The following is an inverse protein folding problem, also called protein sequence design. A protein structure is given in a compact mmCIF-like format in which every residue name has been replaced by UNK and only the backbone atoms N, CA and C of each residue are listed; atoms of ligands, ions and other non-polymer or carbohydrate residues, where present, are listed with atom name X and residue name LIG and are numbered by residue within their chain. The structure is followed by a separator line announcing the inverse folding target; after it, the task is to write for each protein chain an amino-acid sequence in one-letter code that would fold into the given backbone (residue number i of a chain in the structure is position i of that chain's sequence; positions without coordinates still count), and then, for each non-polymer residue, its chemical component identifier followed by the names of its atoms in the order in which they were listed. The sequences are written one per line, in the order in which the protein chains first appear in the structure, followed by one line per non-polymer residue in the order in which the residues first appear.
data_IF_555838210466
#
_entry.id   IF_555838210466
#
_cell.length_a   1.000
_cell.length_b   1.000
_cell.length_c   1.000
_cell.angle_alpha   90.00
_cell.angle_beta   90.00
_cell.angle_gamma   90.00
#
_symmetry.space_group_name_H-M   'P 1'
#
loop_
_entity.id
_entity.type
_entity.pdbx_description
1 polymer ?
#
# COMPACT_ATOMS: atom_id res chain seq x y z
N UNK A 1 -6.03 25.86 26.76
CA UNK A 1 -5.45 25.16 25.04
C UNK A 1 -6.52 25.81 24.51
N UNK A 2 -6.10 26.53 22.93
CA UNK A 2 -6.80 27.07 21.69
C UNK A 2 -7.91 25.09 21.38
N UNK A 3 -8.48 24.88 21.22
CA UNK A 3 -8.86 24.08 20.89
C UNK A 3 -9.37 24.49 19.14
N UNK A 4 -8.17 24.01 18.34
CA UNK A 4 -8.91 24.24 16.57
C UNK A 4 -9.89 23.50 16.44
N UNK A 5 -10.59 24.27 15.60
CA UNK A 5 -12.09 23.95 15.30
C UNK A 5 -12.79 23.94 13.76
N UNK A 6 -11.53 23.92 12.97
CA UNK A 6 -11.21 23.60 11.86
C UNK A 6 -10.71 22.57 11.37
N UNK A 7 -11.48 21.32 11.63
CA UNK A 7 -10.96 20.21 11.61
C UNK A 7 -11.20 19.55 10.28
N UNK A 8 -10.33 19.09 9.51
CA UNK A 8 -10.98 18.12 8.21
C UNK A 8 -10.45 16.57 8.07
N UNK A 9 -11.92 16.26 7.90
CA UNK A 9 -12.25 15.02 8.25
C UNK A 9 -12.18 14.03 6.73
N UNK A 10 -11.45 13.06 6.72
CA UNK A 10 -11.33 12.33 5.31
C UNK A 10 -12.89 12.75 4.35
N UNK A 11 -13.96 12.46 4.94
CA UNK A 11 -14.99 13.07 4.25
C UNK A 11 -15.17 14.07 3.98
N UNK A 12 -15.23 15.40 4.67
CA UNK A 12 -15.02 16.32 4.33
C UNK A 12 -14.11 17.13 3.22
N UNK A 13 -12.22 16.13 3.24
CA UNK A 13 -11.80 16.67 2.53
C UNK A 13 -12.10 15.67 1.18
N UNK A 14 -12.55 14.80 1.04
CA UNK A 14 -13.09 14.24 -0.26
C UNK A 14 -13.77 14.61 -0.98
N UNK A 15 -14.97 15.60 -0.47
CA UNK A 15 -15.87 15.90 -0.44
C UNK A 15 -15.19 17.72 -1.40
N UNK A 16 -14.29 18.43 -0.97
CA UNK A 16 -13.27 19.43 -1.15
C UNK A 16 -13.06 19.05 -2.44
N UNK A 17 -12.16 17.40 -2.67
CA UNK A 17 -11.52 17.04 -3.81
C UNK A 17 -12.76 17.27 -5.31
N UNK A 18 -13.46 16.47 -4.40
CA UNK A 18 -15.04 16.31 -5.62
C UNK A 18 -15.18 17.71 -6.41
N UNK A 19 -15.53 18.71 -5.49
CA UNK A 19 -16.23 19.95 -5.53
C UNK A 19 -14.84 20.76 -6.63
N UNK A 20 -13.45 20.55 -6.34
CA UNK A 20 -12.81 20.97 -7.39
C UNK A 20 -13.44 20.37 -8.90
N UNK A 21 -13.54 19.42 -9.42
CA UNK A 21 -13.72 18.82 -10.40
C UNK A 21 -15.07 18.72 -10.83
N UNK A 22 -16.07 19.67 -10.31
CA UNK A 22 -17.37 19.80 -10.74
C UNK A 22 -16.97 20.48 -12.16
N UNK A 23 -18.36 20.57 -12.84
CA UNK A 23 -19.50 19.77 -12.97
C UNK A 23 -18.98 18.05 -13.24
N UNK A 24 -18.11 17.61 -13.78
CA UNK A 24 -17.41 16.14 -14.27
C UNK A 24 -17.44 15.23 -13.41
N UNK A 25 -17.42 15.36 -12.05
CA UNK A 25 -17.51 14.51 -10.81
C UNK A 25 -18.27 13.86 -10.37
N UNK A 26 -18.98 13.17 -10.58
CA UNK A 26 -19.76 12.06 -10.69
C UNK A 26 -20.63 11.69 -8.92
N UNK A 27 -19.55 12.12 -8.03
CA UNK A 27 -19.59 11.49 -6.36
C UNK A 27 -19.18 10.04 -6.38
N UNK A 28 -19.48 9.75 -7.24
CA UNK A 28 -19.15 7.64 -7.37
C UNK A 28 -18.06 7.08 -6.79
N UNK A 29 -16.90 7.83 -6.96
CA UNK A 29 -15.13 7.67 -6.27
C UNK A 29 -15.34 7.88 -4.69
N UNK A 30 -16.37 9.41 -4.22
CA UNK A 30 -16.66 9.74 -2.97
C UNK A 30 -17.31 8.87 -2.42
N UNK A 31 -18.40 8.28 -2.55
CA UNK A 31 -18.86 6.71 -2.28
C UNK A 31 -18.20 5.57 -1.70
N UNK A 32 -17.54 6.20 -2.79
CA UNK A 32 -16.33 4.41 -2.43
C UNK A 32 -15.45 4.81 -1.67
N UNK A 33 -15.05 5.87 -1.42
CA UNK A 33 -13.94 6.09 -0.33
C UNK A 33 -14.75 6.15 0.77
N UNK A 34 -15.85 6.32 0.72
CA UNK A 34 -16.44 6.55 2.12
C UNK A 34 -16.96 5.25 2.31
N UNK A 35 -17.11 4.06 1.71
CA UNK A 35 -17.28 2.72 1.86
C UNK A 35 -15.59 1.79 2.43
N UNK A 36 -14.59 2.43 2.05
CA UNK A 36 -13.20 1.91 2.62
C UNK A 36 -12.98 2.60 3.88
N UNK A 37 -13.99 3.72 3.75
CA UNK A 37 -13.17 4.37 4.98
C UNK A 37 -13.73 3.24 6.38
N UNK A 38 -15.35 2.52 6.05
CA UNK A 38 -15.30 2.08 7.03
C UNK A 38 -14.96 1.02 7.58
N UNK A 39 -13.96 0.60 6.61
CA UNK A 39 -13.77 -0.76 6.56
C UNK A 39 -12.25 -1.26 7.36
N UNK A 40 -11.69 0.32 7.27
CA UNK A 40 -10.22 0.57 7.68
C UNK A 40 -10.73 0.61 9.52
N UNK A 41 -11.75 1.39 9.70
CA UNK A 41 -12.38 1.51 10.84
C UNK A 41 -12.81 0.20 11.52
N UNK A 42 -13.41 -0.35 11.26
CA UNK A 42 -13.77 -1.54 11.21
C UNK A 42 -12.49 -2.58 11.65
N UNK A 43 -11.84 -2.54 10.65
CA UNK A 43 -10.68 -3.48 10.59
C UNK A 43 -9.42 -3.18 11.82
N UNK A 44 -9.28 -1.49 12.25
CA UNK A 44 -8.37 -0.68 13.06
C UNK A 44 -9.07 -1.38 14.52
N UNK A 45 -10.46 -1.14 14.31
CA UNK A 45 -11.44 -1.77 15.90
C UNK A 45 -11.12 -3.01 16.46
N UNK A 46 -10.65 -3.91 15.37
CA UNK A 46 -10.45 -5.56 15.52
C UNK A 46 -9.25 -5.81 15.66
N UNK A 47 -8.32 -4.89 15.28
CA UNK A 47 -6.86 -5.47 15.06
C UNK A 47 -6.46 -5.03 16.99
N UNK A 48 -7.38 -3.67 17.17
CA UNK A 48 -6.66 -3.35 18.22
C UNK A 48 -7.44 -4.00 19.75
N UNK A 49 -7.99 -5.10 19.83
CA UNK A 49 -8.53 -6.09 20.41
C UNK A 49 -8.49 -7.45 20.14
N UNK A 50 -8.08 -7.58 19.28
CA UNK A 50 -7.63 -8.91 18.32
C UNK A 50 -7.34 -10.23 19.79
N UNK A 51 -6.48 -10.00 20.80
CA UNK A 51 -5.83 -10.58 21.75
C UNK A 51 -7.26 -10.82 22.78
N UNK A 52 -7.92 -9.63 23.36
CA UNK A 52 -8.77 -9.70 24.15
C UNK A 52 -9.97 -10.56 23.61
N UNK A 53 -10.46 -10.37 22.14
CA UNK A 53 -11.38 -11.50 22.06
C UNK A 53 -10.88 -12.65 20.41
N UNK A 54 -9.87 -13.28 20.84
CA UNK A 54 -9.93 -14.55 20.73
C UNK A 54 -9.12 -14.26 18.73
N UNK A 55 -9.24 -13.28 17.78
CA UNK A 55 -9.06 -12.91 16.82
C UNK A 55 -7.18 -13.81 16.62
N UNK A 56 -6.38 -13.66 17.40
CA UNK A 56 -5.14 -14.18 17.27
C UNK A 56 -4.64 -15.83 16.86
N UNK A 57 -4.37 -16.11 16.11
CA UNK A 57 -3.68 -17.40 15.59
C UNK A 57 -4.04 -17.53 14.28
N UNK A 58 -3.95 -18.99 13.70
CA UNK A 58 -4.18 -19.34 12.59
C UNK A 58 -5.82 -19.96 12.56
N UNK A 59 -6.15 -19.54 11.26
CA UNK A 59 -7.93 -19.90 10.88
C UNK A 59 -7.90 -20.91 10.56
N UNK A 60 -6.78 -22.04 10.14
CA UNK A 60 -6.90 -23.58 9.45
C UNK A 60 -6.99 -23.30 8.12
N UNK A 61 -6.77 -22.05 7.70
CA UNK A 61 -7.40 -22.24 6.06
C UNK A 61 -5.75 -21.82 5.85
N UNK A 62 -5.65 -21.35 4.33
CA UNK A 62 -4.69 -20.76 3.55
C UNK A 62 -5.25 -19.92 2.47
N UNK A 63 -4.46 -18.69 2.15
CA UNK A 63 -4.88 -17.99 0.81
C UNK A 63 -4.92 -19.20 -0.34
N UNK A 64 -4.55 -17.98 -1.78
CA UNK A 64 -4.89 -18.17 -3.07
C UNK A 64 -3.55 -18.90 -2.83
N UNK A 65 -2.64 -17.92 -3.17
CA UNK A 65 -1.02 -17.88 -2.95
C UNK A 65 -0.13 -18.87 -2.17
N UNK A 66 -1.18 -19.85 -1.22
CA UNK A 66 -0.49 -20.69 -0.22
C UNK A 66 0.00 -20.47 0.99
N UNK A 67 0.10 -19.26 1.39
CA UNK A 67 0.51 -18.67 2.70
C UNK A 67 -0.90 -18.71 3.76
N UNK A 68 -0.63 -19.38 5.02
CA UNK A 68 -1.37 -19.77 5.90
C UNK A 68 -1.89 -18.03 6.77
N UNK A 69 -3.24 -18.55 6.51
CA UNK A 69 -4.36 -17.83 6.74
C UNK A 69 -4.66 -17.22 8.33
N UNK A 70 -4.30 -15.81 8.93
CA UNK A 70 -4.80 -15.55 10.53
C UNK A 70 -6.36 -15.23 10.50
N UNK A 71 -7.33 -15.69 11.36
CA UNK A 71 -8.02 -14.86 11.65
C UNK A 71 -8.91 -14.34 11.14
N UNK A 72 -7.99 -12.89 11.70
CA UNK A 72 -8.14 -11.47 11.30
C UNK A 72 -7.92 -11.49 9.25
N UNK A 73 -7.17 -12.09 8.59
CA UNK A 73 -7.28 -11.80 7.15
C UNK A 73 -8.74 -12.29 6.81
N UNK A 74 -9.15 -13.31 7.57
CA UNK A 74 -10.55 -13.86 7.01
C UNK A 74 -11.70 -12.83 7.30
N UNK A 75 -11.55 -12.02 8.55
CA UNK A 75 -12.51 -11.07 9.04
C UNK A 75 -11.95 -10.07 7.98
N UNK A 76 -10.68 -9.46 7.89
CA UNK A 76 -10.79 -8.49 7.17
C UNK A 76 -11.03 -8.48 5.75
N UNK A 77 -10.99 -9.36 4.89
CA UNK A 77 -10.76 -9.74 3.26
C UNK A 77 -13.53 -9.76 3.59
N UNK A 78 -13.49 -10.38 4.50
CA UNK A 78 -14.82 -10.70 4.65
C UNK A 78 -15.37 -8.91 4.79
N UNK A 79 -14.85 -8.39 5.59
CA UNK A 79 -15.29 -6.85 5.71
C UNK A 79 -15.27 -5.84 4.85
N UNK A 80 -14.27 -6.07 3.85
CA UNK A 80 -13.52 -5.20 2.46
C UNK A 80 -14.78 -6.28 1.71
N UNK A 81 -14.84 -7.25 1.10
CA UNK A 81 -15.93 -7.60 0.34
C UNK A 81 -17.49 -6.88 0.47
N UNK A 82 -17.55 -7.18 1.71
CA UNK A 82 -19.00 -6.77 2.20
C UNK A 82 -19.40 -5.36 1.99
N UNK A 83 -18.18 -4.41 2.13
CA UNK A 83 -17.86 -3.06 2.02
C UNK A 83 -18.38 -2.63 0.38
N UNK A 84 -17.56 -3.24 -0.21
CA UNK A 84 -17.28 -3.27 -1.79
C UNK A 84 -19.01 -3.40 -2.25
N UNK A 85 -19.83 -4.59 -1.69
CA UNK A 85 -20.97 -4.98 -2.25
C UNK A 85 -21.27 -3.86 -1.89
N UNK A 86 -21.54 -3.35 -0.48
CA UNK A 86 -22.55 -2.58 -0.34
C UNK A 86 -22.37 -1.01 -1.22
N UNK A 87 -21.43 -0.57 -1.30
CA UNK A 87 -21.29 0.79 -1.86
C UNK A 87 -21.82 0.74 -3.15
N UNK A 88 -22.09 -0.48 -3.77
CA UNK A 88 -22.85 -0.40 -5.43
C UNK A 88 -21.81 0.47 -6.23
N UNK A 89 -20.85 0.81 -6.25
CA UNK A 89 -19.91 1.23 -7.16
C UNK A 89 -18.64 0.55 -7.20
N UNK A 90 -18.58 -0.89 -6.63
CA UNK A 90 -17.38 -1.76 -7.32
C UNK A 90 -18.34 -2.58 -8.08
N UNK A 91 -17.92 -2.99 -9.19
CA UNK A 91 -17.73 -3.83 -10.39
C UNK A 91 -17.10 -5.15 -9.59
N UNK A 92 -15.83 -4.82 -9.76
CA UNK A 92 -14.73 -6.14 -9.84
C UNK A 92 -13.92 -5.81 -8.70
N UNK A 93 -13.19 -6.75 -7.72
CA UNK A 93 -12.48 -6.79 -6.74
C UNK A 93 -12.20 -8.02 -7.00
N UNK A 94 -10.44 -7.26 -6.67
CA UNK A 94 -9.30 -8.73 -6.42
C UNK A 94 -8.55 -8.32 -5.36
N UNK A 95 -8.34 -9.70 -4.17
CA UNK A 95 -8.30 -9.87 -2.99
C UNK A 95 -6.87 -10.64 -2.80
N UNK A 96 -5.93 -10.53 -2.21
CA UNK A 96 -4.78 -11.07 -1.84
C UNK A 96 -5.21 -12.66 -1.20
N UNK A 97 -6.67 -12.82 -0.45
CA UNK A 97 -7.33 -13.71 0.47
C UNK A 97 -8.50 -14.55 -0.65
N UNK A 98 -8.45 -14.36 -2.16
CA UNK A 98 -9.31 -14.53 -3.22
C UNK A 98 -8.20 -14.96 -4.25
N UNK A 99 -8.97 -16.27 -4.62
CA UNK A 99 -8.16 -17.35 -5.76
C UNK A 99 -8.57 -16.28 -7.36
N UNK A 100 -9.92 -16.27 -7.24
CA UNK A 100 -10.40 -15.40 -8.30
C UNK A 100 -10.87 -13.97 -8.01
N UNK A 101 -11.26 -13.65 -9.11
CA UNK A 101 -11.97 -12.00 -9.09
C UNK A 101 -13.00 -12.26 -8.73
N UNK A 102 -13.73 -11.40 -7.32
CA UNK A 102 -15.16 -11.14 -7.52
C UNK A 102 -15.74 -9.92 -8.42
N UNK A 103 -16.66 -10.59 -9.12
CA UNK A 103 -17.90 -10.07 -9.86
C UNK A 103 -18.93 -9.93 -8.86
N UNK A 104 -18.97 -8.52 -8.62
CA UNK A 104 -20.85 -7.47 -7.98
C UNK A 104 -21.66 -7.85 -9.16
N UNK A 105 -23.01 -7.74 -8.44
CA UNK A 105 -24.01 -7.58 -9.47
C UNK A 105 -24.44 -6.23 -9.24
N UNK A 106 -25.23 -5.68 -10.47
CA UNK A 106 -24.96 -4.27 -10.24
C UNK A 106 -24.02 -3.13 -11.42
N UNK A 107 -24.37 -2.33 -11.14
CA UNK A 107 -24.00 -1.10 -12.20
C UNK A 107 -22.44 -0.30 -11.34
N UNK A 108 -21.51 -0.91 -10.54
CA UNK A 108 -20.01 -0.06 -10.27
C UNK A 108 -19.78 0.10 -11.67
N UNK A 109 -18.48 1.06 -11.06
CA UNK A 109 -17.73 1.63 -12.30
C UNK A 109 -15.99 1.75 -11.71
N UNK A 110 -16.02 0.90 -10.68
CA UNK A 110 -14.62 0.44 -10.29
C UNK A 110 -14.41 -0.57 -10.17
N UNK A 111 -13.27 -0.96 -10.56
CA UNK A 111 -12.60 -2.27 -9.70
C UNK A 111 -11.85 -1.52 -8.91
N UNK A 112 -11.66 -2.62 -7.97
CA UNK A 112 -10.36 -2.35 -6.78
C UNK A 112 -9.64 -3.88 -6.77
N UNK A 113 -8.35 -3.36 -6.23
CA UNK A 113 -7.70 -4.31 -5.89
C UNK A 113 -7.03 -4.09 -4.34
N UNK A 114 -6.60 -5.08 -3.79
CA UNK A 114 -6.57 -5.18 -2.03
C UNK A 114 -5.85 -5.85 -1.40
N UNK A 115 -4.67 -5.86 -0.40
CA UNK A 115 -4.40 -6.43 0.31
C UNK A 115 -5.29 -6.01 1.95
N UNK A 116 -6.30 -6.72 2.17
CA UNK A 116 -6.67 -6.92 2.97
C UNK A 116 -6.57 -6.18 4.50
N UNK A 117 -5.17 -7.35 4.79
CA UNK A 117 -4.01 -6.88 6.35
C UNK A 117 -2.83 -7.55 5.72
N UNK A 118 -1.78 -6.69 5.15
CA UNK A 118 -0.28 -6.70 4.80
C UNK A 118 -0.13 -7.09 6.22
N UNK A 119 1.21 -8.12 6.58
CA UNK A 119 1.84 -8.62 7.31
C UNK A 119 1.22 -9.23 8.31
N UNK A 120 0.38 -9.68 8.18
CA UNK A 120 -1.01 -10.45 9.13
C UNK A 120 -0.05 -11.31 9.75
N UNK A 121 1.16 -11.80 9.46
CA UNK A 121 2.26 -12.95 10.42
C UNK A 121 2.73 -12.08 11.55
N UNK A 122 2.71 -10.66 11.38
CA UNK A 122 3.14 -9.90 12.46
C UNK A 122 2.02 -9.50 13.60
N UNK A 123 0.72 -9.95 13.34
CA UNK A 123 -0.39 -9.44 14.35
C UNK A 123 0.14 -10.58 15.96
N UNK A 124 -0.16 -11.09 15.89
CA UNK A 124 0.79 -11.73 17.43
C UNK A 124 1.60 -11.15 17.94
N UNK A 125 2.61 -10.78 17.25
CA UNK A 125 3.40 -10.03 17.87
C UNK A 125 3.90 -8.30 18.40
N UNK A 126 2.10 -8.00 17.77
CA UNK A 126 1.90 -6.78 17.86
C UNK A 126 2.34 -5.56 17.20
N UNK A 127 3.28 -6.19 15.87
CA UNK A 127 4.05 -5.23 14.88
C UNK A 127 3.04 -4.54 13.92
N UNK A 128 3.08 -3.42 13.58
CA UNK A 128 1.97 -3.24 12.89
C UNK A 128 1.87 -3.48 11.49
N UNK A 129 0.46 -3.76 11.35
CA UNK A 129 0.12 -4.24 10.13
C UNK A 129 -0.84 -3.36 9.02
N UNK A 130 -0.97 -3.55 7.63
CA UNK A 130 -2.41 -2.47 7.06
C UNK A 130 -2.96 -3.47 5.97
N UNK A 131 -4.01 -2.37 5.72
CA UNK A 131 -4.24 -2.92 4.66
C UNK A 131 -4.34 -1.99 3.18
N UNK A 132 -3.59 -2.69 1.99
CA UNK A 132 -3.40 -1.66 0.34
C UNK A 132 -4.36 -2.06 -0.25
N UNK A 133 -4.99 -0.99 -0.96
CA UNK A 133 -6.02 -0.69 -2.01
C UNK A 133 -5.43 0.17 -3.31
N UNK A 134 -5.66 -0.72 -4.54
CA UNK A 134 -5.44 0.74 -5.62
C UNK A 134 -7.00 0.72 -6.52
N UNK A 135 -7.37 1.68 -7.06
CA UNK A 135 -8.70 1.27 -7.47
C UNK A 135 -8.15 2.26 -8.80
N UNK A 136 -9.28 1.26 -9.89
CA UNK A 136 -9.30 1.87 -11.30
C UNK A 136 -10.75 2.18 -11.83
N UNK A 137 -10.78 3.19 -12.65
CA UNK A 137 -12.03 3.28 -13.27
C UNK A 137 -12.51 2.10 -14.19
N UNK A 138 -13.65 1.61 -14.34
CA UNK A 138 -13.62 0.72 -15.92
C UNK A 138 -14.23 1.95 -17.01
N UNK A 139 -14.40 0.89 -18.07
CA UNK A 139 -14.83 1.67 -19.30
C UNK A 139 -16.78 1.48 -18.91
N UNK A 140 -17.40 2.44 -19.81
CA UNK A 140 -18.74 2.31 -19.43
C UNK A 140 -19.13 1.28 -19.83
N UNK A 141 -18.81 0.64 -21.04
CA UNK A 141 -19.11 -0.97 -21.41
C UNK A 141 -19.14 -1.95 -20.16
N UNK A 142 -18.30 -1.73 -19.51
CA UNK A 142 -17.76 -3.30 -18.77
C UNK A 142 -18.36 -3.67 -17.99
N UNK A 143 -18.97 -5.22 -18.23
CA UNK A 143 -19.10 -5.68 -17.55
C UNK A 143 -18.47 -6.40 -16.13
N UNK A 144 -17.33 -6.27 -15.86
CA UNK A 144 -16.12 -6.89 -15.36
C UNK A 144 -15.62 -8.05 -15.47
N UNK A 145 -14.41 -7.59 -15.65
CA UNK A 145 -13.69 -9.25 -16.46
C UNK A 145 -12.20 -8.63 -15.52
N UNK A 146 -11.21 -10.24 -15.83
CA UNK A 146 -9.94 -9.73 -15.47
C UNK A 146 -9.21 -8.67 -16.43
N UNK A 147 -9.80 -8.05 -17.57
CA UNK A 147 -8.87 -7.36 -18.36
C UNK A 147 -9.43 -6.04 -17.69
N UNK A 148 -10.15 -5.33 -16.75
CA UNK A 148 -10.27 -4.44 -16.14
C UNK A 148 -9.42 -4.01 -14.95
N UNK A 149 -8.86 -4.97 -14.77
CA UNK A 149 -7.26 -4.74 -13.72
C UNK A 149 -6.22 -5.47 -13.98
N UNK A 150 -6.22 -5.93 -15.18
CA UNK A 150 -4.74 -6.82 -15.78
C UNK A 150 -4.49 -5.71 -17.00
N UNK A 151 -4.13 -3.63 -16.22
CA UNK A 151 -4.15 -2.93 -16.57
C UNK A 151 -2.97 -2.50 -16.30
N UNK A 152 -1.96 -1.22 -16.42
CA UNK A 152 -1.15 -0.64 -15.47
C UNK A 152 -0.97 -0.18 -14.75
N UNK A 153 -0.13 0.34 -13.59
CA UNK A 153 -0.55 1.11 -12.35
C UNK A 153 -0.94 2.36 -12.86
N UNK A 154 -0.15 2.79 -13.69
CA UNK A 154 -0.68 4.08 -14.49
C UNK A 154 -2.07 4.83 -14.79
N UNK A 155 -3.16 3.67 -14.80
CA UNK A 155 -4.17 3.66 -15.09
C UNK A 155 -5.35 4.08 -13.86
N UNK A 156 -4.64 3.62 -12.60
CA UNK A 156 -5.08 3.53 -11.42
C UNK A 156 -5.77 5.07 -11.33
N UNK A 157 -6.72 5.38 -10.54
CA UNK A 157 -7.56 7.08 -10.19
C UNK A 157 -7.41 7.24 -8.86
N UNK A 158 -7.27 6.21 -8.06
CA UNK A 158 -6.63 6.36 -6.34
C UNK A 158 -5.83 4.88 -5.64
N UNK A 159 -5.42 5.02 -5.19
CA UNK A 159 -4.27 4.32 -4.36
C UNK A 159 -4.06 5.24 -2.57
N UNK A 160 -4.46 3.99 -1.74
CA UNK A 160 -3.68 4.04 -0.73
C UNK A 160 -3.36 3.12 0.52
N UNK A 161 -2.84 2.86 1.77
CA UNK A 161 -2.81 2.10 2.67
C UNK A 161 -3.13 2.69 3.50
N UNK A 162 -3.68 1.94 4.45
CA UNK A 162 -4.06 2.19 6.20
C UNK A 162 -2.77 1.17 7.08
N UNK A 163 -2.58 2.11 7.65
CA UNK A 163 -1.56 1.38 8.91
C UNK A 163 -1.65 1.37 9.78
N UNK A 164 -2.27 0.11 10.66
CA UNK A 164 -2.23 -0.03 11.93
C UNK A 164 -1.65 -0.84 13.19
N UNK A 165 -1.18 0.32 14.02
CA UNK A 165 0.17 0.44 14.96
C UNK A 165 -0.60 1.41 16.17
N UNK A 166 0.55 1.86 16.48
CA UNK A 166 0.23 2.57 17.87
C UNK A 166 -1.02 3.67 17.63
N UNK A 167 -0.98 4.24 16.18
CA UNK A 167 -2.24 4.67 15.70
C UNK A 167 -2.57 4.65 14.50
N UNK A 168 -3.84 4.61 13.78
CA UNK A 168 -3.63 4.14 12.58
C UNK A 168 -3.67 4.96 11.48
N UNK A 169 -3.12 5.07 10.49
CA UNK A 169 -2.80 6.20 9.69
C UNK A 169 -3.29 5.83 8.19
N UNK A 170 -3.97 6.36 7.51
CA UNK A 170 -4.33 6.55 6.47
C UNK A 170 -3.75 7.45 5.10
N UNK A 171 -3.06 7.12 4.15
CA UNK A 171 -2.27 7.33 3.29
C UNK A 171 -3.07 7.40 2.03
N UNK A 172 -3.57 8.22 1.39
CA UNK A 172 -4.39 8.33 -0.30
C UNK A 172 -3.55 9.65 -1.01
N UNK A 173 -4.01 9.02 -2.20
CA UNK A 173 -3.14 9.79 -3.74
C UNK A 173 -4.75 9.56 -4.31
N UNK A 174 -5.29 10.41 -4.51
CA UNK A 174 -6.18 10.38 -5.72
C UNK A 174 -5.67 11.38 -7.27
N UNK A 175 -4.18 11.24 -7.33
CA UNK A 175 -3.48 11.31 -8.64
C UNK A 175 -2.58 12.59 -8.15
N UNK A 176 -3.64 13.69 -7.11
CA UNK A 176 -2.78 14.68 -6.35
C UNK A 176 -2.18 15.08 -5.41
N UNK A 177 -0.73 14.14 -5.48
CA UNK A 177 -0.18 14.69 -4.35
C UNK A 177 -0.78 13.49 -3.02
N UNK A 178 -0.19 13.28 -2.01
CA UNK A 178 -0.46 12.30 -1.13
C UNK A 178 -1.00 12.98 0.10
N UNK A 179 -2.19 12.80 0.84
CA UNK A 179 -2.39 12.93 1.64
C UNK A 179 -2.60 12.54 2.73
N UNK A 180 -2.62 12.42 4.20
CA UNK A 180 -2.22 11.26 5.33
C UNK A 180 -3.25 11.53 6.34
N UNK A 181 -3.97 10.67 7.15
CA UNK A 181 -5.43 10.97 8.22
C UNK A 181 -4.68 10.46 9.20
N UNK A 182 -5.21 10.48 10.33
CA UNK A 182 -5.28 9.83 11.44
C UNK A 182 -6.07 9.64 12.01
N UNK A 183 -6.48 8.27 12.54
CA UNK A 183 -7.73 8.06 12.96
C UNK A 183 -7.78 8.25 14.98
N UNK A 184 -9.05 9.39 14.79
CA UNK A 184 -9.34 9.69 16.28
C UNK A 184 -10.54 8.31 16.69
N UNK A 185 -10.04 7.94 17.41
CA UNK A 185 -10.59 6.60 17.55
C UNK A 185 -11.91 7.03 18.72
N UNK A 186 -11.95 8.08 19.75
CA UNK A 186 -13.04 9.05 20.18
C UNK A 186 -13.99 9.53 19.26
N UNK A 187 -13.75 10.46 18.39
CA UNK A 187 -14.60 10.94 17.38
C UNK A 187 -14.80 9.68 16.12
N UNK A 188 -14.19 8.67 16.18
CA UNK A 188 -14.84 7.67 14.82
C UNK A 188 -14.34 8.18 13.53
N UNK A 189 -13.42 9.62 13.19
CA UNK A 189 -12.98 10.21 11.99
C UNK A 189 -11.50 10.24 11.82
N UNK A 190 -11.51 9.98 10.74
CA UNK A 190 -9.89 10.24 10.12
C UNK A 190 -9.74 11.75 9.72
N UNK A 191 -8.65 11.91 10.52
CA UNK A 191 -8.59 13.67 10.62
C UNK A 191 -7.05 14.01 9.61
N UNK A 192 -7.38 14.90 8.84
CA UNK A 192 -5.99 15.07 7.81
C UNK A 192 -5.07 15.64 8.96
N UNK A 193 -3.72 14.93 9.11
CA UNK A 193 -2.98 15.44 10.00
C UNK A 193 -1.45 15.33 9.27
N UNK A 194 -1.18 14.92 7.83
CA UNK A 194 -0.71 15.10 7.19
C UNK A 194 -0.71 15.80 5.81
N UNK A 195 -1.20 17.03 5.17
CA UNK A 195 -1.55 17.73 3.51
C UNK A 195 -0.36 17.62 3.01
N UNK A 196 -0.16 17.22 1.56
CA UNK A 196 0.40 17.42 0.83
C UNK A 196 2.02 17.11 1.31
N UNK A 197 1.77 15.86 1.50
CA UNK A 197 2.96 14.92 1.73
C UNK A 197 3.96 15.09 0.67
N UNK A 198 4.91 15.50 1.05
CA UNK A 198 6.00 14.71 0.04
C UNK A 198 7.60 14.78 0.46
N UNK A 199 8.11 13.16 0.29
CA UNK A 199 9.14 12.63 0.59
C UNK A 199 10.09 13.35 0.29
N UNK A 200 11.54 13.43 1.37
CA UNK A 200 12.62 14.06 1.14
C UNK A 200 13.32 13.22 0.17
N UNK A 201 13.74 14.01 -0.74
CA UNK A 201 14.75 13.68 -1.65
C UNK A 201 15.63 12.93 -1.56
N UNK A 202 16.59 12.70 -0.28
CA UNK A 202 17.43 11.63 -0.43
C UNK A 202 17.51 11.51 1.02
N UNK A 203 17.53 10.35 1.89
CA UNK A 203 18.00 10.01 3.04
C UNK A 203 18.96 8.79 3.46
N UNK A 204 19.74 8.89 4.15
CA UNK A 204 20.63 7.63 4.79
C UNK A 204 20.42 6.67 5.25
N UNK A 205 19.05 6.29 4.90
CA UNK A 205 18.17 5.43 5.66
C UNK A 205 17.70 4.16 4.47
N UNK A 206 17.86 2.90 5.16
CA UNK A 206 17.47 1.34 3.63
C UNK A 206 17.14 0.80 4.60
N UNK A 207 15.80 -0.13 3.79
CA UNK A 207 14.82 -1.05 4.62
C UNK A 207 14.74 -2.47 3.68
N UNK A 208 15.51 -3.37 3.91
CA UNK A 208 15.67 -4.36 3.66
C UNK A 208 16.05 -5.87 4.26
N UNK A 209 15.15 -6.67 4.22
CA UNK A 209 15.93 -7.93 4.78
C UNK A 209 16.73 -8.63 4.22
N UNK A 210 17.91 -8.40 4.96
CA UNK A 210 19.33 -9.15 5.30
C UNK A 210 19.73 -10.65 5.03
N UNK A 211 18.49 -11.11 5.86
CA UNK A 211 18.20 -12.53 6.24
C UNK A 211 18.26 -13.30 4.82
N UNK A 212 17.60 -12.67 3.45
CA UNK A 212 18.00 -13.32 2.45
C UNK A 212 19.31 -12.85 1.22
N UNK A 213 19.81 -12.23 1.94
CA UNK A 213 21.13 -11.81 1.20
C UNK A 213 22.07 -12.92 0.54
N UNK A 214 21.86 -14.40 1.13
CA UNK A 214 22.69 -15.19 0.28
C UNK A 214 21.90 -15.48 -1.01
N UNK A 215 20.36 -15.48 -1.32
CA UNK A 215 19.86 -15.13 -2.30
C UNK A 215 20.32 -14.63 -3.56
N UNK A 216 20.01 -13.18 -3.07
CA UNK A 216 20.87 -12.06 -3.90
C UNK A 216 21.55 -12.14 -4.82
N UNK A 217 21.42 -11.52 -5.88
CA UNK A 217 22.17 -11.18 -7.05
C UNK A 217 23.24 -10.35 -6.66
N UNK A 218 24.70 -10.63 -7.40
CA UNK A 218 25.81 -9.87 -6.74
C UNK A 218 25.75 -8.41 -6.98
N UNK A 219 25.20 -7.75 -7.59
CA UNK A 219 25.08 -6.25 -7.75
C UNK A 219 24.21 -6.09 -6.14
N UNK A 220 23.14 -6.62 -6.17
CA UNK A 220 22.58 -6.20 -4.72
C UNK A 220 23.27 -6.48 -3.64
N UNK A 221 23.99 -7.60 -3.21
CA UNK A 221 25.42 -7.62 -2.05
C UNK A 221 26.04 -6.41 -2.09
N UNK A 222 26.80 -6.40 -3.22
CA UNK A 222 27.19 -4.95 -3.64
C UNK A 222 26.60 -3.84 -3.38
N UNK A 223 25.33 -3.50 -3.92
CA UNK A 223 25.04 -2.49 -3.40
C UNK A 223 24.79 -2.02 -1.71
N UNK A 224 24.00 -2.99 -1.16
CA UNK A 224 23.63 -2.93 -0.02
C UNK A 224 25.17 -2.83 1.31
N UNK A 225 26.15 -3.53 0.95
CA UNK A 225 27.47 -3.50 1.46
C UNK A 225 28.07 -2.14 1.20
N UNK A 226 28.21 -1.42 0.05
CA UNK A 226 28.58 -0.19 -0.40
C UNK A 226 27.73 1.01 0.60
N UNK A 227 26.27 0.81 0.96
CA UNK A 227 25.70 1.83 1.95
C UNK A 227 26.03 1.13 3.13
N UNK A 228 26.79 0.43 3.50
CA UNK A 228 27.20 0.13 5.05
C UNK A 228 28.76 1.06 5.43
N UNK A 229 29.29 1.04 4.25
CA UNK A 229 30.75 1.62 4.26
C UNK A 229 30.63 3.15 4.33
N UNK A 230 31.15 3.82 5.24
CA UNK A 230 31.50 5.11 5.17
C UNK A 230 31.30 6.16 4.15
N UNK A 231 30.16 7.02 3.87
CA UNK A 231 30.01 7.75 2.72
C UNK A 231 30.47 9.30 3.04
N UNK A 232 31.32 9.78 1.80
CA UNK A 232 31.90 11.37 1.68
C UNK A 232 31.00 12.27 2.38
N UNK A 233 29.79 11.99 1.42
CA UNK A 233 28.90 13.25 1.55
C UNK A 233 28.11 13.36 2.81
N UNK A 234 27.95 11.59 3.78
CA UNK A 234 27.65 12.27 5.10
C UNK A 234 28.73 12.15 6.06
N UNK A 235 29.56 12.54 6.28
CA UNK A 235 30.79 12.89 6.68
C UNK A 235 31.16 12.01 7.01
N UNK A 236 31.59 11.05 6.31
CA UNK A 236 31.76 9.47 6.72
C UNK A 236 31.11 8.57 7.43
N UNK A 237 29.63 9.29 7.98
CA UNK A 237 28.95 7.96 8.25
C UNK A 237 28.37 6.96 7.27
N UNK A 238 28.11 5.57 7.41
CA UNK A 238 27.21 5.10 6.76
C UNK A 238 25.99 5.25 6.98
N UNK A 239 24.89 4.39 5.88
CA UNK A 239 23.47 4.63 6.24
C UNK A 239 22.90 3.68 7.43
N UNK A 240 21.64 4.24 7.96
CA UNK A 240 20.94 3.10 8.91
C UNK A 240 20.33 2.30 8.46
N UNK A 241 19.88 0.88 9.05
CA UNK A 241 19.21 0.00 8.59
C UNK A 241 17.78 0.39 9.58
N UNK A 242 16.66 0.27 8.76
CA UNK A 242 15.57 0.10 9.48
C UNK A 242 14.50 -1.21 8.63
N UNK A 243 14.74 -1.98 9.10
CA UNK A 243 13.36 -3.47 8.45
C UNK A 243 12.67 -3.79 9.54
N UNK A 244 11.33 -3.13 9.59
CA UNK A 244 10.35 -3.82 10.89
C UNK A 244 9.88 -5.31 10.22
N UNK A 245 9.64 -5.36 8.69
CA UNK A 245 9.54 -6.68 8.17
C UNK A 245 7.99 -7.19 7.93
N UNK A 246 7.05 -5.69 8.42
CA UNK A 246 5.85 -5.41 7.83
C UNK A 246 5.93 -4.44 6.25
N UNK A 247 5.62 -4.58 5.67
CA UNK A 247 5.74 -3.76 4.29
C UNK A 247 5.36 -2.62 4.43
N UNK A 248 4.05 -2.03 5.22
CA UNK A 248 2.67 -0.86 5.32
C UNK A 248 4.03 -0.15 6.02
N UNK A 249 4.71 -0.85 7.20
CA UNK A 249 5.29 0.13 8.26
C UNK A 249 6.62 0.44 7.96
N UNK A 250 7.13 -0.46 6.92
CA UNK A 250 8.37 0.09 6.71
C UNK A 250 8.26 0.96 5.57
N UNK A 251 7.50 1.26 4.21
CA UNK A 251 7.15 2.22 3.27
C UNK A 251 6.58 3.15 3.99
N UNK A 252 5.94 3.29 5.04
CA UNK A 252 5.16 4.21 5.92
C UNK A 252 6.17 5.83 6.12
N UNK A 253 7.44 4.66 6.87
CA UNK A 253 8.42 5.83 7.37
C UNK A 253 9.25 6.14 6.47
N UNK A 254 9.40 4.99 5.47
CA UNK A 254 10.40 5.34 4.31
C UNK A 254 9.38 7.15 3.54
N UNK A 255 8.43 6.72 3.09
CA UNK A 255 7.53 8.43 2.94
C UNK A 255 7.82 9.21 3.59
N UNK A 256 8.00 9.07 5.10
CA UNK A 256 7.84 10.33 5.83
C UNK A 256 9.48 10.43 6.04
N UNK A 257 10.04 9.62 6.15
CA UNK A 257 11.33 10.07 6.79
C UNK A 257 12.63 10.52 5.28
N UNK A 258 12.31 9.57 4.29
CA UNK A 258 12.96 9.36 3.04
C UNK A 258 13.61 7.93 3.13
N UNK A 259 14.51 7.51 2.22
CA UNK A 259 15.46 6.71 2.44
C UNK A 259 14.84 5.79 1.13
N UNK A 260 15.14 4.19 1.31
CA UNK A 260 14.88 3.25 0.50
C UNK A 260 14.60 1.70 1.13
N UNK A 261 13.24 1.44 0.54
CA UNK A 261 13.07 0.60 0.82
C UNK A 261 13.05 -0.64 -0.31
N UNK A 262 13.52 -1.82 0.20
CA UNK A 262 13.18 -3.01 -1.40
C UNK A 262 12.80 -3.83 -0.91
N UNK A 263 12.53 -5.28 -1.80
CA UNK A 263 11.84 -6.23 -1.58
C UNK A 263 12.57 -7.16 -3.02
N UNK A 264 13.66 -7.44 -2.92
CA UNK A 264 14.33 -7.63 -4.63
C UNK A 264 13.83 -9.37 -4.73
N UNK A 265 13.63 -9.65 -6.07
CA UNK A 265 13.66 -10.69 -6.51
C UNK A 265 15.13 -11.62 -6.46
N UNK A 266 15.49 -12.67 -6.06
CA UNK A 266 16.23 -13.63 -5.57
C UNK A 266 15.96 -15.02 -6.41
N UNK A 267 17.12 -15.75 -5.89
CA UNK A 267 17.11 -17.15 -6.72
C UNK A 267 16.11 -18.00 -5.96
N UNK A 268 15.49 -17.80 -4.82
CA UNK A 268 14.52 -18.48 -4.30
C UNK A 268 13.26 -17.77 -4.72
N UNK A 269 12.93 -16.65 -4.87
CA UNK A 269 11.78 -15.97 -5.71
C UNK A 269 11.85 -15.07 -6.91
N UNK A 270 12.21 -15.76 -7.80
CA UNK A 270 12.70 -15.03 -9.28
C UNK A 270 12.05 -14.52 -9.97
N UNK A 271 10.71 -13.94 -9.58
CA UNK A 271 9.38 -12.67 -9.84
C UNK A 271 9.55 -12.09 -8.70
N UNK A 272 10.35 -11.99 -7.64
CA UNK A 272 9.71 -11.36 -6.36
C UNK A 272 8.70 -12.21 -5.31
N UNK A 273 8.32 -11.64 -4.46
CA UNK A 273 7.50 -11.92 -3.69
C UNK A 273 6.10 -11.03 -3.50
N UNK A 274 6.40 -10.11 -3.73
CA UNK A 274 4.98 -8.95 -3.70
C UNK A 274 4.69 -9.04 -4.70
N UNK A 275 2.96 -8.46 -4.63
CA UNK A 275 2.13 -8.53 -5.96
C UNK A 275 1.81 -7.61 -6.23
N UNK A 276 1.87 -7.52 -7.52
CA UNK A 276 1.58 -6.20 -8.56
C UNK A 276 0.73 -5.50 -8.22
N UNK A 277 -0.68 -5.68 -7.88
CA UNK A 277 -1.89 -4.70 -8.21
C UNK A 277 -2.35 -4.11 -6.71
N UNK A 278 -1.56 -5.29 -6.13
CA UNK A 278 -2.78 -4.78 -4.58
C UNK A 278 -1.73 -4.55 -3.62
N UNK A 279 -0.67 -4.64 -3.74
CA UNK A 279 1.04 -3.80 -3.13
C UNK A 279 1.74 -3.27 -3.74
N UNK A 280 2.19 -3.59 -5.11
CA UNK A 280 3.62 -2.67 -5.41
C UNK A 280 2.66 -1.02 -6.17
N UNK A 281 2.00 -1.75 -7.52
CA UNK A 281 1.33 -0.66 -7.44
C UNK A 281 0.48 0.33 -6.59
N UNK A 282 -0.03 0.37 -5.84
CA UNK A 282 -0.59 1.07 -5.02
C UNK A 282 0.56 2.25 -4.10
N UNK A 283 1.70 0.94 -3.56
CA UNK A 283 2.48 1.71 -3.18
C UNK A 283 3.35 2.37 -3.98
N UNK A 284 3.80 2.07 -5.42
CA UNK A 284 4.56 2.96 -6.24
C UNK A 284 3.33 4.28 -6.39
N UNK A 285 2.26 4.15 -6.74
CA UNK A 285 1.46 5.82 -7.08
C UNK A 285 1.67 6.64 -5.45
N UNK A 286 1.51 6.00 -4.92
CA UNK A 286 1.94 7.03 -3.07
C UNK A 286 3.21 7.94 -3.57
N UNK A 287 4.10 6.58 -3.53
CA UNK A 287 5.04 7.14 -3.60
C UNK A 287 6.01 8.04 -4.40
N UNK A 288 5.29 7.68 -5.82
CA UNK A 288 5.68 8.70 -7.10
C UNK A 288 4.81 10.19 -6.33
N UNK A 289 3.82 9.77 -6.54
CA UNK A 289 2.60 11.41 -6.12
C UNK A 289 3.29 11.87 -5.00
N UNK A 290 4.03 11.11 -3.97
CA UNK A 290 5.02 12.36 -2.73
C UNK A 290 6.39 12.61 -3.15
N UNK A 291 6.93 12.58 -4.66
CA UNK A 291 8.11 13.29 -5.55
C UNK A 291 8.88 12.29 -5.37
N UNK A 292 8.80 10.62 -4.38
CA UNK A 292 9.81 9.53 -4.90
C UNK A 292 10.00 8.97 -6.02
N UNK A 293 9.91 7.81 -5.93
CA UNK A 293 9.97 6.98 -7.32
C UNK A 293 10.07 5.31 -7.00
N UNK A 294 9.52 5.03 -7.93
CA UNK A 294 9.63 2.94 -7.66
C UNK A 294 9.80 2.44 -9.18
N UNK A 295 10.64 1.50 -8.71
CA UNK A 295 11.43 0.54 -9.89
C UNK A 295 11.22 -1.07 -9.15
N UNK A 296 11.31 -1.59 -10.38
CA UNK A 296 11.86 -3.52 -10.42
C UNK A 296 13.37 -3.75 -10.44
N UNK A 297 13.61 -4.86 -10.19
CA UNK A 297 14.92 -5.53 -9.98
C UNK A 297 15.70 -4.69 -11.44
N UNK A 298 15.15 -4.36 -12.42
CA UNK A 298 15.19 -4.49 -13.39
C UNK A 298 15.88 -2.39 -13.97
N UNK A 299 15.01 -2.02 -12.83
CA UNK A 299 15.24 -0.72 -13.52
C UNK A 299 13.90 -0.34 -13.98
N UNK A 300 12.89 -0.89 -14.15
CA UNK A 300 11.59 -0.66 -14.34
C UNK A 300 10.68 -0.10 -14.02
N UNK A 301 10.02 0.98 -14.02
CA UNK A 301 8.79 1.51 -13.31
C UNK A 301 7.88 0.52 -13.21
N UNK A 302 7.56 0.55 -12.14
CA UNK A 302 6.79 0.06 -11.48
C UNK A 302 5.28 -0.17 -11.76
N UNK A 303 5.00 1.29 -12.39
CA UNK A 303 3.39 1.52 -12.81
C UNK A 303 3.68 1.37 -14.14
N UNK A 304 5.12 0.98 -14.60
CA UNK A 304 4.54 0.67 -16.33
C UNK A 304 4.44 -0.87 -16.59
N UNK A 305 4.23 -1.76 -15.57
CA UNK A 305 4.70 -3.25 -15.32
C UNK A 305 2.95 -3.41 -16.04
N UNK A 306 2.95 -4.43 -17.37
CA UNK A 306 1.30 -4.55 -17.56
C UNK A 306 1.51 -6.19 -16.82
N UNK A 307 0.22 -6.68 -15.70
CA UNK A 307 0.48 -8.04 -15.26
C UNK A 307 -0.47 -8.79 -16.38
N UNK A 308 -0.12 -9.98 -15.81
CA UNK A 308 -0.42 -11.01 -17.07
C UNK A 308 -1.28 -12.19 -16.17
N UNK A 309 -1.37 -11.96 -14.85
CA UNK A 309 -2.14 -12.50 -13.59
C UNK A 309 -2.85 -11.42 -12.61
N UNK A 310 -3.94 -11.75 -11.67
CA UNK A 310 -4.19 -11.19 -10.56
C UNK A 310 -3.44 -11.02 -9.41
N UNK A 311 -2.64 -12.22 -9.44
CA UNK A 311 -0.97 -12.82 -8.27
C UNK A 311 0.00 -12.59 -8.73
N UNK A 312 0.39 -12.02 -9.88
CA UNK A 312 1.43 -11.62 -10.63
C UNK A 312 2.63 -10.85 -9.02
N UNK A 313 4.15 -11.09 -9.22
CA UNK A 313 4.74 -10.97 -8.68
C UNK A 313 5.46 -10.05 -8.91
N UNK A 314 6.01 -9.26 -8.19
CA UNK A 314 7.67 -8.54 -9.01
C UNK A 314 8.67 -8.10 -7.54
N UNK A 315 10.06 -8.44 -7.45
CA UNK A 315 10.71 -7.13 -6.61
C UNK A 315 10.90 -6.03 -7.13
N UNK A 316 10.44 -5.26 -5.70
CA UNK A 316 10.23 -3.41 -5.67
C UNK A 316 11.42 -3.21 -5.04
N UNK A 317 12.13 -1.97 -5.77
CA UNK A 317 12.40 -0.75 -5.15
C UNK A 317 11.99 0.70 -5.07
N UNK A 318 11.63 1.67 -3.83
CA UNK A 318 10.87 2.31 -3.50
C UNK A 318 11.59 3.51 -2.45
N UNK A 319 11.27 4.62 -2.78
CA UNK A 319 11.56 5.98 -1.89
C UNK A 319 11.82 6.86 -2.21
N UNK A 320 13.04 8.14 -2.26
CA UNK A 320 13.76 9.24 -2.27
C UNK A 320 14.05 8.59 -4.05
N UNK A 321 13.90 9.85 -5.02
CA UNK A 321 14.53 9.89 -6.33
C UNK A 321 15.99 9.64 -5.70
N UNK A 322 16.83 10.07 -5.17
CA UNK A 322 18.00 10.25 -4.87
C UNK A 322 19.06 9.08 -4.19
N UNK A 323 17.92 8.60 -3.78
CA UNK A 323 18.11 6.96 -2.81
C UNK A 323 17.60 5.78 -4.69
N UNK A 324 17.06 6.22 -5.05
CA UNK A 324 16.64 5.28 -6.75
C UNK A 324 17.49 5.62 -7.30
N UNK A 325 17.96 6.59 -7.37
CA UNK A 325 18.85 6.93 -8.83
C UNK A 325 20.02 6.82 -8.26
N UNK A 326 20.54 6.37 -7.01
CA UNK A 326 22.16 5.71 -6.55
C UNK A 326 21.72 4.13 -6.87
N UNK A 327 20.91 3.55 -6.49
CA UNK A 327 20.61 2.13 -6.46
C UNK A 327 20.96 2.16 -8.06
N UNK A 328 20.02 2.51 -8.98
CA UNK A 328 20.35 2.45 -10.89
C UNK A 328 21.61 2.10 -11.34
N UNK A 329 22.54 2.88 -10.21
CA UNK A 329 23.82 2.65 -11.32
C UNK A 329 24.38 1.48 -10.65
N UNK A 330 23.99 0.64 -9.62
CA UNK A 330 24.42 -0.46 -9.38
C UNK A 330 24.03 -2.18 -10.31
N UNK A 331 22.90 -1.58 -11.28
CA UNK A 331 22.28 -2.69 -12.30
C UNK A 331 23.34 -3.09 -13.25
N UNK A 332 23.36 -4.34 -13.88
CA UNK A 332 24.22 -4.75 -14.72
C UNK A 332 24.28 -4.29 -15.77
#
# INVERSE_FOLDING_TARGET
MNVETDIITLTRFILQEQQKLAPAATGELSLLLNSLQFAFKFIAHNIRRAELVNLIGISGTANSTGDVQKKLDVIGDEIFINAMKSSNNVKVLVSEEQEDLIIFEGGGRYAVCTDPIDGSSNIDAGVSVGTIFGIYRLKDDSKGSINDVLRKGTEMVAAGYTMYGASAHLMLTTGHGVNGFTLDTQLGEFILTSPNLSIPKSRAIYSVNEGNSYYWPEYIKKYIEDLKKPQDDLKGKPYSARYVGSMVADIHRTLLYGGIFAYPADTKSKNGKLRILYECFPMAMLMEQAGGSAVNDKGERILDILPKGIHDKSGIWLGSQGEIDKFLTYLP
#
